data_IF_521529891365
#
_entry.id   IF_521529891365
#
_cell.length_a   1.000
_cell.length_b   1.000
_cell.length_c   1.000
_cell.angle_alpha   90.00
_cell.angle_beta   90.00
_cell.angle_gamma   90.00
#
_symmetry.space_group_name_H-M   'P 1'
#
loop_
_entity.id
_entity.type
_entity.pdbx_description
1 polymer ?
#
# COMPACT_ATOMS: atom_id res chain seq x y z
N UNK A 1 13.76 -12.29 -8.59
CA UNK A 1 12.41 -12.80 -9.19
C UNK A 1 12.11 -11.47 -9.15
N UNK A 2 10.46 -11.03 -9.92
CA UNK A 2 10.07 -10.05 -9.92
C UNK A 2 9.00 -9.87 -8.44
N UNK A 3 8.47 -8.51 -7.95
CA UNK A 3 8.14 -8.93 -6.48
C UNK A 3 6.81 -8.24 -6.76
N UNK A 4 5.24 -9.06 -6.61
CA UNK A 4 4.20 -8.98 -7.09
C UNK A 4 3.80 -7.86 -5.89
N UNK A 5 2.92 -6.80 -6.01
CA UNK A 5 2.76 -6.00 -4.71
C UNK A 5 1.84 -4.20 -5.47
N UNK A 6 1.52 -3.58 -4.62
CA UNK A 6 0.79 -2.02 -5.28
C UNK A 6 2.22 -0.90 -4.93
N UNK A 7 1.77 -0.13 -5.60
CA UNK A 7 2.97 1.19 -5.02
C UNK A 7 1.97 1.84 -4.43
N UNK A 8 2.53 2.22 -3.03
CA UNK A 8 2.39 2.74 -1.64
C UNK A 8 1.36 4.36 -2.10
N UNK A 9 2.16 4.80 -2.91
CA UNK A 9 1.54 6.00 -3.49
C UNK A 9 -0.25 5.70 -4.61
N UNK A 10 0.34 5.22 -5.04
CA UNK A 10 -1.28 4.87 -5.98
C UNK A 10 -2.30 4.26 -4.81
N UNK A 11 -2.15 3.29 -3.93
CA UNK A 11 -2.94 2.44 -2.88
C UNK A 11 -3.37 3.61 -2.07
N UNK A 12 -2.01 4.70 -1.57
CA UNK A 12 -3.08 5.93 -1.03
C UNK A 12 -3.78 6.87 -1.26
N UNK A 13 -3.68 6.57 -2.69
CA UNK A 13 -4.73 7.82 -3.38
C UNK A 13 -6.37 7.33 -2.88
N UNK A 14 -6.23 6.08 -3.04
CA UNK A 14 -7.82 5.01 -3.25
C UNK A 14 -7.82 4.65 -1.82
N UNK A 15 -6.95 4.12 -1.02
CA UNK A 15 -7.37 3.11 0.39
C UNK A 15 -7.02 4.08 1.57
N UNK A 16 -6.22 5.40 1.39
CA UNK A 16 -5.94 6.19 2.80
C UNK A 16 -6.91 6.13 3.95
N UNK A 17 -7.90 5.89 3.99
CA UNK A 17 -9.01 5.49 5.28
C UNK A 17 -9.40 4.17 5.34
N UNK A 18 -8.60 3.39 5.18
CA UNK A 18 -8.77 2.03 5.12
C UNK A 18 -7.40 1.12 5.54
N UNK A 19 -6.38 1.27 5.06
CA UNK A 19 -5.27 0.58 4.91
C UNK A 19 -4.45 2.06 5.54
N UNK A 20 -3.13 1.87 6.38
CA UNK A 20 -2.39 2.09 6.97
C UNK A 20 -1.04 2.14 6.07
N UNK A 21 -0.73 4.00 6.32
CA UNK A 21 0.35 4.06 5.50
C UNK A 21 1.29 4.84 6.48
N UNK A 22 2.56 4.40 6.22
CA UNK A 22 3.47 5.22 7.09
C UNK A 22 4.78 5.54 6.46
N UNK A 23 5.45 7.01 6.71
CA UNK A 23 6.95 7.13 6.54
C UNK A 23 7.29 5.90 6.42
N UNK A 24 8.34 5.97 5.25
CA UNK A 24 9.73 4.65 5.40
C UNK A 24 11.09 5.51 5.71
N UNK A 25 11.13 5.62 6.98
CA UNK A 25 11.97 5.95 7.43
C UNK A 25 13.43 5.72 7.65
N UNK A 26 13.78 4.45 7.02
CA UNK A 26 15.06 4.13 6.48
C UNK A 26 15.82 4.33 4.82
N UNK A 27 15.63 5.59 4.51
CA UNK A 27 16.11 5.98 3.57
C UNK A 27 17.37 6.88 4.11
N UNK A 28 18.21 6.60 4.30
CA UNK A 28 20.15 7.49 4.68
C UNK A 28 19.66 8.53 4.00
N UNK A 29 19.75 9.89 3.68
CA UNK A 29 20.12 11.03 2.83
C UNK A 29 21.74 10.45 2.30
N UNK A 30 22.11 9.89 1.40
CA UNK A 30 23.32 9.55 0.60
C UNK A 30 24.15 10.64 0.35
N UNK A 31 23.35 11.66 -0.25
CA UNK A 31 23.85 13.00 -0.65
C UNK A 31 23.75 14.16 -0.13
N UNK A 32 24.42 15.44 -0.23
CA UNK A 32 23.87 16.58 0.20
C UNK A 32 22.61 17.31 -1.14
N UNK A 33 22.75 16.81 -2.15
CA UNK A 33 21.68 16.94 -2.93
C UNK A 33 20.85 15.98 -3.65
N UNK A 34 20.58 14.94 -2.49
CA UNK A 34 19.51 14.12 -2.72
C UNK A 34 18.29 15.23 -2.39
N UNK A 35 17.34 14.82 -3.40
CA UNK A 35 15.77 15.65 -3.00
C UNK A 35 14.93 14.99 -1.77
N UNK A 36 14.82 16.34 -0.94
CA UNK A 36 14.20 15.95 0.13
C UNK A 36 12.88 15.24 -0.09
N UNK A 37 11.74 14.27 0.41
CA UNK A 37 10.95 13.51 0.05
C UNK A 37 10.95 12.53 0.90
N UNK A 38 9.57 11.53 1.24
CA UNK A 38 9.37 10.96 2.04
C UNK A 38 8.74 9.79 1.05
N UNK A 39 9.16 8.30 1.21
CA UNK A 39 8.62 7.43 0.60
C UNK A 39 7.57 6.56 1.89
N UNK A 40 6.79 6.11 1.12
CA UNK A 40 6.11 5.53 1.55
C UNK A 40 5.93 3.86 1.95
N UNK A 41 4.93 3.34 3.28
CA UNK A 41 5.45 1.88 3.52
C UNK A 41 3.71 1.60 3.56
N UNK A 42 3.74 0.71 3.00
CA UNK A 42 2.14 -0.12 3.34
C UNK A 42 2.05 -1.41 4.13
N UNK A 43 1.10 -1.02 5.21
CA UNK A 43 0.95 -2.44 5.90
C UNK A 43 -0.04 -3.13 5.04
N UNK A 44 1.01 -4.24 4.34
CA UNK A 44 0.29 -5.42 3.68
C UNK A 44 -0.34 -6.46 4.81
N UNK A 45 -0.47 -6.53 5.82
CA UNK A 45 -1.06 -7.22 6.58
C UNK A 45 -2.86 -6.74 6.19
N UNK A 46 -2.78 -5.81 6.15
CA UNK A 46 -4.00 -5.10 6.32
C UNK A 46 -4.88 -4.91 5.00
N UNK A 47 -3.47 -4.80 4.21
CA UNK A 47 -4.36 -4.54 2.73
C UNK A 47 -4.56 -5.96 2.27
N UNK A 48 -3.70 -6.97 2.72
CA UNK A 48 -4.39 -8.79 2.79
C UNK A 48 -5.96 -8.66 3.13
N UNK A 49 -6.31 -8.39 4.12
CA UNK A 49 -7.33 -8.60 4.78
C UNK A 49 -8.58 -7.95 4.00
N UNK A 50 -8.34 -6.34 3.40
CA UNK A 50 -9.26 -5.87 2.65
C UNK A 50 -9.25 -6.47 1.54
N UNK A 51 -8.38 -7.57 0.74
CA UNK A 51 -8.80 -8.34 -0.18
C UNK A 51 -9.48 -9.18 -0.44
N UNK A 52 -9.36 -9.96 0.58
CA UNK A 52 -10.18 -11.47 1.17
C UNK A 52 -11.43 -10.68 0.96
N UNK A 53 -11.91 -9.88 1.88
CA UNK A 53 -13.01 -9.15 2.43
C UNK A 53 -13.76 -8.73 0.59
N UNK A 54 -13.22 -7.84 -0.08
CA UNK A 54 -13.85 -7.79 -1.37
C UNK A 54 -13.92 -8.48 -2.29
N UNK A 55 -12.96 -9.79 -2.29
CA UNK A 55 -13.21 -10.96 -3.18
C UNK A 55 -14.07 -11.32 -2.70
N UNK A 56 -14.50 -11.62 -0.88
CA UNK A 56 -15.86 -12.29 -0.66
C UNK A 56 -17.37 -11.93 -1.09
N UNK A 57 -17.08 -10.58 -0.72
CA UNK A 57 -17.97 -9.83 -1.34
C UNK A 57 -18.85 -9.59 -2.84
N UNK A 58 -17.65 -9.81 -3.82
CA UNK A 58 -17.75 -9.98 -5.42
C UNK A 58 -18.70 -11.31 -5.64
N UNK A 59 -17.73 -12.30 -4.77
CA UNK A 59 -18.49 -13.35 -4.89
C UNK A 59 -19.78 -13.87 -4.76
N UNK A 60 -19.72 -13.18 -3.44
CA UNK A 60 -21.46 -13.03 -3.12
C UNK A 60 -22.45 -12.69 -4.03
N UNK A 61 -21.97 -11.38 -4.19
CA UNK A 61 -22.40 -10.47 -5.20
C UNK A 61 -22.79 -11.49 -6.68
N UNK A 62 -21.71 -12.52 -7.46
CA UNK A 62 -21.90 -13.06 -8.52
C UNK A 62 -22.89 -13.83 -8.28
N UNK A 63 -23.29 -14.66 -7.28
CA UNK A 63 -24.06 -15.64 -6.94
C UNK A 63 -25.79 -14.93 -6.41
N UNK A 64 -25.38 -14.23 -6.65
CA UNK A 64 -27.18 -13.32 -6.85
C UNK A 64 -27.72 -12.77 -7.90
#
# INVERSE_FOLDING_TARGET
>A
TAKLGLIAQDSLKVCSEIVNYSPNENLEKVDEDDVEGFQYNIDYNQLAVLNCVVIKALIKKSKN
#
